data_IF_606335181331
#
_entry.id   IF_606335181331
#
_cell.length_a   1.000
_cell.length_b   1.000
_cell.length_c   1.000
_cell.angle_alpha   90.00
_cell.angle_beta   90.00
_cell.angle_gamma   90.00
#
_symmetry.space_group_name_H-M   'P 1'
#
loop_
_entity.id
_entity.type
_entity.pdbx_description
1 polymer ?
#
# COMPACT_ATOMS: atom_id res chain seq x y z
N UNK A 1 -10.87 -38.39 -24.41
CA UNK A 1 -11.62 -38.60 -23.43
C UNK A 1 -11.93 -40.31 -22.04
N UNK A 2 -11.52 -39.95 -21.08
CA UNK A 2 -11.06 -40.58 -19.86
C UNK A 2 -11.44 -41.48 -19.38
N UNK A 3 -11.00 -42.80 -18.81
CA UNK A 3 -11.65 -44.07 -18.58
C UNK A 3 -11.08 -43.45 -17.04
N UNK A 4 -11.85 -42.78 -16.37
CA UNK A 4 -12.08 -43.01 -14.70
C UNK A 4 -12.80 -44.47 -14.62
N UNK A 5 -11.49 -45.52 -14.25
CA UNK A 5 -11.63 -46.49 -14.33
C UNK A 5 -12.16 -46.48 -12.56
N UNK A 6 -13.35 -47.48 -12.02
CA UNK A 6 -14.13 -47.39 -10.76
C UNK A 6 -12.73 -48.03 -9.58
N UNK A 7 -11.80 -47.40 -9.47
CA UNK A 7 -10.51 -48.16 -8.35
C UNK A 7 -11.79 -48.31 -7.47
N UNK A 8 -11.37 -50.37 -7.26
CA UNK A 8 -11.92 -51.32 -5.81
C UNK A 8 -12.14 -50.00 -4.94
N UNK A 9 -12.89 -50.54 -3.81
CA UNK A 9 -12.53 -49.92 -2.57
C UNK A 9 -11.40 -50.05 -1.71
N UNK A 10 -10.94 -51.65 -2.05
CA UNK A 10 -9.36 -51.97 -1.51
C UNK A 10 -8.45 -51.17 -2.25
N UNK A 11 -8.32 -51.12 -3.75
CA UNK A 11 -7.21 -50.29 -4.40
C UNK A 11 -6.73 -48.90 -4.01
N UNK A 12 -8.51 -48.22 -3.40
CA UNK A 12 -8.32 -46.87 -3.04
C UNK A 12 -7.99 -46.92 -1.39
N UNK A 13 -7.85 -47.45 -0.79
CA UNK A 13 -7.48 -47.62 0.13
C UNK A 13 -6.16 -47.95 0.67
N UNK A 14 -5.58 -48.93 -0.76
CA UNK A 14 -4.03 -49.10 -0.53
C UNK A 14 -3.38 -47.96 -1.07
N UNK A 15 -3.72 -47.45 -1.78
CA UNK A 15 -3.30 -46.03 -2.39
C UNK A 15 -2.81 -45.27 -1.30
N UNK A 16 -4.50 -44.89 -0.24
CA UNK A 16 -4.47 -43.99 0.70
C UNK A 16 -3.18 -44.34 1.87
N UNK A 17 -3.12 -45.93 1.90
CA UNK A 17 -2.24 -46.17 3.17
C UNK A 17 -0.88 -45.89 2.70
N UNK A 18 -0.19 -45.84 1.59
CA UNK A 18 0.86 -45.41 0.40
C UNK A 18 1.25 -44.10 0.70
N UNK A 19 0.61 -43.08 0.89
CA UNK A 19 0.15 -41.93 0.75
C UNK A 19 0.66 -41.41 1.98
N UNK A 20 -0.08 -42.02 2.99
CA UNK A 20 -0.30 -42.00 4.43
C UNK A 20 1.47 -41.88 4.91
N UNK A 21 1.92 -43.57 3.99
CA UNK A 21 3.54 -43.39 4.58
C UNK A 21 4.37 -42.94 3.75
N UNK A 22 4.15 -42.39 2.62
CA UNK A 22 5.21 -41.29 1.72
C UNK A 22 5.47 -39.74 2.80
N UNK A 23 4.27 -39.63 3.32
CA UNK A 23 4.15 -38.24 4.24
C UNK A 23 4.62 -38.48 5.39
N UNK A 24 5.33 -39.89 5.81
CA UNK A 24 5.31 -39.88 7.33
C UNK A 24 4.57 -39.79 8.45
N UNK A 25 3.39 -40.26 7.65
CA UNK A 25 2.22 -40.30 8.94
C UNK A 25 1.50 -41.37 9.06
N UNK A 26 0.86 -41.93 10.71
CA UNK A 26 0.73 -43.69 10.96
C UNK A 26 -0.45 -43.93 10.39
N UNK A 27 0.27 -45.32 9.08
CA UNK A 27 -1.38 -45.80 8.72
C UNK A 27 -2.24 -46.80 9.61
N UNK A 28 -2.77 -45.78 9.73
CA UNK A 28 -3.89 -46.57 10.63
C UNK A 28 -4.97 -46.37 9.86
N UNK A 29 -6.10 -47.71 10.52
CA UNK A 29 -7.92 -47.63 9.76
C UNK A 29 -8.50 -46.75 9.72
N UNK A 30 -8.21 -45.32 10.73
CA UNK A 30 -8.97 -44.27 10.88
C UNK A 30 -8.62 -43.30 9.53
N UNK A 31 -6.89 -43.26 9.99
CA UNK A 31 -6.30 -42.32 8.34
C UNK A 31 -6.46 -42.67 7.58
N UNK A 32 -6.71 -44.27 6.97
CA UNK A 32 -7.22 -44.86 5.42
C UNK A 32 -8.45 -44.31 5.21
N UNK A 33 -9.44 -44.75 6.14
CA UNK A 33 -10.54 -44.71 6.25
C UNK A 33 -10.54 -42.76 5.76
N UNK A 34 -10.91 -41.97 6.14
CA UNK A 34 -10.66 -40.48 5.93
C UNK A 34 -9.78 -40.00 4.87
N UNK A 35 -8.94 -41.03 3.89
CA UNK A 35 -8.26 -40.54 3.33
C UNK A 35 -8.67 -41.02 1.61
N UNK A 36 -9.24 -42.31 2.19
CA UNK A 36 -10.11 -42.72 1.14
C UNK A 36 -11.12 -43.16 0.77
N UNK A 37 -12.20 -42.25 1.76
CA UNK A 37 -13.57 -42.67 1.92
C UNK A 37 -13.69 -43.54 1.84
N UNK A 38 -13.31 -44.70 2.18
CA UNK A 38 -14.00 -46.35 2.43
C UNK A 38 -14.51 -46.79 3.89
N UNK A 39 -15.30 -48.05 3.77
CA UNK A 39 -16.04 -48.64 4.87
C UNK A 39 -14.76 -48.79 6.01
N UNK A 40 -14.55 -49.00 7.24
CA UNK A 40 -13.92 -48.88 8.21
C UNK A 40 -13.64 -50.38 8.56
N UNK A 41 -14.19 -51.16 7.76
CA UNK A 41 -13.27 -52.80 7.97
C UNK A 41 -12.41 -53.27 6.27
N UNK A 42 -12.85 -52.57 5.66
CA UNK A 42 -12.16 -52.36 4.28
C UNK A 42 -10.76 -51.78 4.89
N UNK A 43 -10.52 -50.68 5.45
CA UNK A 43 -9.41 -49.63 6.00
C UNK A 43 -8.42 -50.40 7.04
N UNK A 44 -9.46 -51.16 7.77
CA UNK A 44 -8.85 -51.75 9.20
C UNK A 44 -8.44 -52.77 8.21
N UNK A 45 -8.72 -53.95 7.14
CA UNK A 45 -7.73 -54.92 6.68
C UNK A 45 -6.65 -54.46 6.52
N UNK A 46 -6.83 -53.05 5.71
CA UNK A 46 -5.29 -52.49 4.43
C UNK A 46 -4.10 -51.96 5.88
N UNK A 47 -4.77 -51.37 6.82
CA UNK A 47 -4.04 -50.72 7.75
C UNK A 47 -3.49 -51.79 8.75
N UNK A 48 -3.90 -53.05 8.87
CA UNK A 48 -3.40 -54.47 9.81
C UNK A 48 -2.78 -55.28 8.13
N UNK A 49 -2.99 -55.57 7.11
CA UNK A 49 -1.41 -55.94 6.01
C UNK A 49 -0.44 -55.12 6.09
N UNK A 50 -0.53 -53.71 6.14
CA UNK A 50 0.84 -52.24 6.20
C UNK A 50 1.12 -52.61 7.15
N UNK A 51 1.05 -53.01 8.90
CA UNK A 51 1.51 -53.14 9.24
C UNK A 51 2.34 -54.09 9.94
N UNK A 52 1.43 -55.71 9.22
CA UNK A 52 2.09 -56.82 9.40
C UNK A 52 3.02 -56.84 8.11
N UNK A 53 3.12 -56.14 7.42
CA UNK A 53 4.10 -55.72 6.22
C UNK A 53 5.46 -55.38 6.74
N UNK A 54 5.05 -54.12 7.16
CA UNK A 54 6.24 -53.56 8.22
C UNK A 54 6.89 -54.36 9.43
N UNK A 55 5.85 -55.09 9.67
CA UNK A 55 6.76 -56.26 11.19
C UNK A 55 7.67 -56.83 10.39
N UNK A 56 6.77 -57.40 8.83
CA UNK A 56 7.94 -58.52 8.13
C UNK A 56 9.32 -57.73 7.65
N UNK A 57 9.38 -56.95 7.08
CA UNK A 57 10.11 -56.06 7.48
C UNK A 57 11.22 -55.76 7.78
N UNK A 58 10.79 -55.15 8.87
CA UNK A 58 11.89 -54.67 10.38
C UNK A 58 12.51 -55.77 10.99
N UNK A 59 12.11 -57.78 10.17
CA UNK A 59 12.70 -58.71 10.77
C UNK A 59 13.99 -58.93 9.93
N UNK A 60 13.95 -58.20 8.84
CA UNK A 60 14.96 -58.39 7.94
C UNK A 60 16.20 -57.36 8.49
N UNK A 61 17.32 -57.86 9.71
CA UNK A 61 18.59 -57.34 9.99
C UNK A 61 19.17 -56.84 8.28
N UNK A 62 19.31 -55.65 8.28
CA UNK A 62 20.01 -55.16 7.16
C UNK A 62 21.89 -54.75 7.79
N UNK A 63 22.70 -55.19 7.33
CA UNK A 63 24.18 -55.05 7.87
C UNK A 63 24.17 -53.55 7.53
N UNK A 64 25.17 -52.85 8.81
CA UNK A 64 25.71 -51.53 8.64
C UNK A 64 26.21 -51.74 7.43
N UNK A 65 26.16 -50.72 6.65
CA UNK A 65 27.49 -50.12 5.42
C UNK A 65 28.58 -49.76 5.88
N UNK A 66 29.31 -50.73 4.83
CA UNK A 66 30.63 -50.79 4.91
C UNK A 66 31.31 -49.14 4.74
N UNK A 67 32.33 -49.11 5.83
CA UNK A 67 32.60 -47.57 6.27
C UNK A 67 33.60 -47.25 4.71
N UNK A 68 33.97 -47.79 3.99
CA UNK A 68 34.75 -47.22 3.08
C UNK A 68 33.28 -46.16 1.79
N UNK A 69 32.20 -47.39 2.02
CA UNK A 69 30.96 -47.30 0.87
C UNK A 69 30.29 -46.03 1.84
N UNK A 70 30.64 -45.66 3.03
CA UNK A 70 29.58 -44.67 3.78
C UNK A 70 30.63 -43.29 3.53
N UNK A 71 32.36 -43.41 3.42
CA UNK A 71 33.06 -42.48 3.19
C UNK A 71 32.79 -42.10 2.11
N UNK A 72 32.72 -42.69 0.68
CA UNK A 72 32.58 -42.29 -0.80
C UNK A 72 31.43 -41.65 -0.79
N UNK A 73 30.28 -42.06 -0.45
CA UNK A 73 28.84 -40.98 -0.41
C UNK A 73 29.18 -39.72 0.20
N UNK A 74 29.58 -39.88 1.38
CA UNK A 74 29.74 -38.56 2.33
C UNK A 74 31.04 -37.82 0.85
N UNK A 75 32.17 -37.80 0.30
CA UNK A 75 32.73 -37.59 0.19
C UNK A 75 31.95 -36.56 -1.63
N UNK A 76 31.20 -37.64 -2.16
CA UNK A 76 30.24 -37.55 -3.48
C UNK A 76 29.29 -36.39 -2.97
N UNK A 77 28.65 -36.63 -1.87
CA UNK A 77 27.66 -35.65 -1.07
C UNK A 77 28.05 -34.15 -0.73
N UNK A 78 29.81 -34.00 -0.48
CA UNK A 78 30.04 -33.04 0.38
C UNK A 78 30.26 -32.24 -1.23
N UNK A 79 30.89 -33.12 -2.54
CA UNK A 79 31.36 -32.00 -3.51
C UNK A 79 30.25 -32.13 -4.55
N UNK A 80 29.31 -32.39 -4.66
CA UNK A 80 27.70 -32.24 -5.20
C UNK A 80 26.97 -30.70 -4.32
N UNK A 81 27.13 -31.11 -2.87
CA UNK A 81 27.14 -29.68 -2.15
C UNK A 81 27.32 -28.35 -2.04
N UNK A 82 28.94 -28.81 -2.40
CA UNK A 82 30.06 -27.42 -2.52
C UNK A 82 29.40 -27.49 -3.88
N UNK A 83 29.49 -27.89 -4.89
CA UNK A 83 29.14 -27.28 -6.65
C UNK A 83 27.61 -26.26 -6.67
N UNK A 84 27.08 -27.30 -5.74
CA UNK A 84 25.49 -26.66 -5.62
C UNK A 84 25.73 -25.06 -4.70
N UNK A 85 26.19 -25.35 -3.72
CA UNK A 85 26.86 -23.88 -3.32
C UNK A 85 26.89 -23.05 -4.20
N UNK A 86 28.31 -23.21 -4.77
CA UNK A 86 29.24 -22.31 -5.62
C UNK A 86 28.14 -21.69 -6.46
N UNK A 87 27.20 -22.64 -6.78
CA UNK A 87 26.50 -22.14 -8.29
C UNK A 87 25.15 -21.07 -7.65
N UNK A 88 25.03 -21.35 -6.71
CA UNK A 88 23.91 -20.70 -6.13
C UNK A 88 24.56 -19.02 -5.17
N UNK A 89 24.76 -19.27 -4.48
CA UNK A 89 25.65 -18.57 -3.77
C UNK A 89 25.38 -17.32 -4.67
N UNK A 90 26.70 -16.76 -5.62
CA UNK A 90 26.59 -15.49 -6.52
C UNK A 90 25.18 -14.98 -6.60
N UNK A 91 24.48 -15.86 -7.37
CA UNK A 91 22.77 -15.41 -7.50
C UNK A 91 22.10 -14.45 -6.22
N UNK A 92 22.41 -15.56 -5.01
CA UNK A 92 21.43 -15.07 -4.29
C UNK A 92 22.32 -13.92 -3.50
N UNK A 93 23.70 -13.85 -3.31
CA UNK A 93 24.39 -12.55 -3.04
C UNK A 93 24.17 -11.34 -3.51
N UNK A 94 23.67 -11.54 -4.93
CA UNK A 94 23.28 -10.72 -6.34
C UNK A 94 21.83 -10.12 -6.20
N UNK A 95 21.26 -11.13 -5.10
CA UNK A 95 19.45 -10.42 -5.42
C UNK A 95 19.74 -9.84 -3.83
N UNK A 96 20.48 -10.43 -2.75
CA UNK A 96 20.38 -9.83 -1.68
C UNK A 96 20.73 -8.23 -1.86
N UNK A 97 21.83 -7.89 -2.52
CA UNK A 97 22.19 -6.66 -2.86
C UNK A 97 21.29 -5.74 -3.42
N UNK A 98 20.93 -6.42 -4.66
CA UNK A 98 19.66 -5.80 -5.33
C UNK A 98 18.38 -5.15 -4.24
N UNK A 99 18.11 -6.35 -3.30
CA UNK A 99 16.95 -5.91 -2.85
C UNK A 99 17.26 -4.41 -1.82
N UNK A 100 18.65 -4.92 -1.07
CA UNK A 100 18.86 -3.39 -0.31
C UNK A 100 19.02 -2.30 -0.98
N UNK A 101 19.30 -2.72 -2.31
CA UNK A 101 19.68 -1.13 -2.99
C UNK A 101 18.17 -0.85 -3.93
N UNK A 102 17.34 -1.13 -3.79
CA UNK A 102 15.62 -1.34 -4.04
C UNK A 102 14.98 -0.74 -2.94
N UNK A 103 15.58 -1.30 -1.63
CA UNK A 103 14.77 -0.88 -0.37
C UNK A 103 15.05 0.59 0.05
N UNK A 104 16.37 0.83 -0.28
CA UNK A 104 16.65 2.40 -0.10
C UNK A 104 16.40 3.29 -1.35
N UNK A 105 16.33 3.02 -2.07
CA UNK A 105 15.54 3.70 -3.37
C UNK A 105 13.90 3.73 -2.99
N UNK A 106 13.01 2.70 -2.34
CA UNK A 106 12.04 3.25 -2.25
C UNK A 106 11.89 4.11 -1.04
N UNK A 107 12.72 4.04 -0.08
CA UNK A 107 12.75 4.80 0.69
C UNK A 107 13.06 6.45 0.74
N UNK A 108 13.95 6.16 -0.06
CA UNK A 108 14.38 7.99 -0.45
C UNK A 108 13.42 8.23 -1.30
N UNK A 109 12.90 7.59 -2.12
CA UNK A 109 11.70 8.24 -3.05
C UNK A 109 9.95 8.59 -2.51
N UNK A 110 9.66 7.09 -1.28
CA UNK A 110 8.93 7.83 -0.22
C UNK A 110 9.60 9.14 0.49
N UNK A 111 10.55 9.53 0.79
CA UNK A 111 11.17 10.74 1.03
C UNK A 111 10.82 11.76 0.71
N UNK A 112 10.82 11.84 -0.73
CA UNK A 112 10.53 12.87 -2.13
C UNK A 112 8.98 13.24 -1.92
N UNK A 113 8.66 11.95 -1.99
CA UNK A 113 6.83 12.50 -2.35
C UNK A 113 6.29 13.07 -1.18
N UNK A 114 6.63 12.49 0.24
CA UNK A 114 6.68 13.46 1.31
C UNK A 114 6.95 15.08 1.37
N UNK A 115 7.79 15.42 1.14
CA UNK A 115 8.15 16.75 0.83
C UNK A 115 7.43 17.38 -0.27
N UNK A 116 7.56 16.56 -1.20
CA UNK A 116 6.75 17.20 -2.38
C UNK A 116 5.32 17.55 -2.49
N UNK A 117 4.87 16.53 -1.50
CA UNK A 117 2.97 17.48 -0.67
C UNK A 117 3.16 18.06 0.41
N UNK A 118 3.92 17.83 0.79
CA UNK A 118 4.46 19.62 2.09
C UNK A 118 4.49 21.00 1.30
N UNK A 119 5.28 20.55 0.57
CA UNK A 119 5.47 22.10 -0.68
C UNK A 119 4.38 22.50 -1.36
N UNK A 120 3.61 21.16 -2.51
CA UNK A 120 2.64 21.60 -2.68
C UNK A 120 0.79 22.08 -1.61
N UNK A 121 1.28 21.62 -0.11
CA UNK A 121 0.46 21.85 0.55
C UNK A 121 0.59 23.67 0.95
N UNK A 122 1.84 23.77 1.18
CA UNK A 122 2.34 25.13 1.36
C UNK A 122 2.15 26.45 0.28
N UNK A 123 2.37 26.05 -0.93
CA UNK A 123 1.83 26.57 -1.97
C UNK A 123 0.95 26.42 -2.01
N UNK A 124 -0.52 25.86 -1.68
CA UNK A 124 -1.80 25.49 -1.91
C UNK A 124 -2.28 26.96 -1.13
N UNK A 125 -1.64 26.52 0.56
CA UNK A 125 -2.22 27.96 1.33
C UNK A 125 -1.52 29.03 0.99
N UNK A 126 -0.45 29.18 0.44
CA UNK A 126 -0.14 30.64 0.30
C UNK A 126 -0.46 31.18 -0.99
N UNK A 127 -1.27 30.26 -1.88
CA UNK A 127 -2.36 31.21 -3.15
C UNK A 127 -3.72 31.57 -2.61
N UNK A 128 -4.40 30.43 -1.27
CA UNK A 128 -5.38 30.84 -0.89
C UNK A 128 -5.26 32.25 -0.21
N UNK A 129 -4.26 32.52 0.66
CA UNK A 129 -3.92 33.71 1.20
C UNK A 129 -3.94 34.83 0.11
N UNK A 130 -3.04 34.70 -1.12
CA UNK A 130 -3.18 35.72 -1.94
C UNK A 130 -4.09 36.31 -2.37
N UNK A 131 -5.04 35.17 -2.32
CA UNK A 131 -6.59 35.48 -2.93
C UNK A 131 -7.14 36.24 -2.29
N UNK A 132 -7.07 35.78 -1.18
CA UNK A 132 -7.92 36.50 0.19
C UNK A 132 -7.25 37.92 0.26
N UNK A 133 -6.21 38.04 0.00
CA UNK A 133 -5.38 39.51 0.07
C UNK A 133 -6.08 40.04 -1.00
N UNK A 134 -5.80 40.03 -2.27
CA UNK A 134 -6.41 40.51 -3.47
C UNK A 134 -8.08 40.68 -3.04
N UNK A 135 -8.76 39.93 -2.84
CA UNK A 135 -10.07 40.62 -2.48
C UNK A 135 -10.37 41.42 -1.78
N UNK A 136 -9.71 41.26 -0.47
CA UNK A 136 -9.69 42.05 0.51
C UNK A 136 -9.17 44.09 -0.45
N UNK A 137 -8.16 43.65 -0.86
CA UNK A 137 -7.43 44.76 -1.55
C UNK A 137 -8.45 45.51 -2.68
N UNK A 138 -8.86 44.97 -3.44
CA UNK A 138 -10.53 44.88 -4.58
C UNK A 138 -11.53 45.55 -3.81
N UNK A 139 -11.59 45.20 -2.72
CA UNK A 139 -13.38 45.52 -1.49
C UNK A 139 -12.87 46.92 -1.43
N UNK A 140 -11.31 47.08 -0.58
CA UNK A 140 -11.45 48.59 -0.58
C UNK A 140 -11.20 49.43 -1.12
N UNK A 141 -10.19 49.13 -2.39
CA UNK A 141 -10.58 50.71 -3.42
C UNK A 141 -12.04 50.54 -4.26
N UNK A 142 -12.80 49.94 -3.96
CA UNK A 142 -14.18 49.87 -4.39
C UNK A 142 -14.97 51.03 -3.42
N UNK A 143 -14.26 50.90 -2.02
CA UNK A 143 -15.04 51.31 -0.95
C UNK A 143 -14.23 53.11 -0.82
N UNK A 144 -13.35 52.92 -1.53
CA UNK A 144 -12.67 54.24 -1.25
C UNK A 144 -13.33 55.21 -2.14
N UNK A 145 -13.30 54.46 -3.57
CA UNK A 145 -14.04 54.85 -4.95
C UNK A 145 -15.38 55.43 -4.59
N UNK A 146 -16.25 54.83 -3.71
CA UNK A 146 -17.64 54.95 -3.62
C UNK A 146 -17.54 56.41 -2.33
N UNK A 147 -16.60 56.47 -1.69
CA UNK A 147 -16.50 57.44 -0.42
C UNK A 147 -15.99 58.61 -1.56
N UNK A 148 -15.47 58.68 -2.28
CA UNK A 148 -14.84 59.88 -3.13
C UNK A 148 -15.75 60.37 -3.75
N UNK A 149 -16.21 59.36 -4.43
CA UNK A 149 -17.57 59.91 -5.47
C UNK A 149 -18.93 60.38 -4.51
N UNK A 150 -18.79 60.25 -3.41
CA UNK A 150 -20.20 60.43 -2.36
C UNK A 150 -19.36 61.86 -1.93
N UNK A 151 -17.99 62.48 -1.68
CA UNK A 151 -17.37 63.16 -0.99
C UNK A 151 -17.07 64.46 -2.32
N UNK A 152 -17.29 63.95 -3.15
CA UNK A 152 -16.98 65.02 -4.75
C UNK A 152 -18.58 65.27 -4.92
N UNK A 153 -19.60 64.89 -4.91
CA UNK A 153 -20.81 65.09 -5.03
C UNK A 153 -21.02 66.19 -3.70
N UNK A 154 -21.38 65.72 -2.36
CA UNK A 154 -21.35 66.92 -1.51
C UNK A 154 -20.09 68.44 -1.75
N UNK A 155 -19.27 67.73 -2.26
CA UNK A 155 -18.63 68.94 -2.29
C UNK A 155 -19.01 69.89 -3.33
N UNK A 156 -20.09 69.58 -4.46
CA UNK A 156 -20.25 70.35 -5.91
C UNK A 156 -21.58 70.56 -5.26
N UNK A 157 -22.26 70.01 -4.33
CA UNK A 157 -23.84 70.83 -3.67
C UNK A 157 -23.53 71.76 -2.62
N UNK A 158 -22.30 72.14 -2.10
CA UNK A 158 -22.02 72.65 -0.85
C UNK A 158 -21.40 74.05 -1.62
N UNK A 159 -20.54 73.90 -2.88
CA UNK A 159 -19.94 75.39 -3.21
C UNK A 159 -21.33 75.83 -4.77
N UNK A 160 -22.59 74.65 -4.88
CA UNK A 160 -23.59 75.39 -5.59
C UNK A 160 -24.32 76.51 -4.55
N UNK A 161 -24.92 75.56 -2.79
CA UNK A 161 -25.28 76.57 -2.11
C UNK A 161 -24.03 77.47 -1.84
N UNK A 162 -23.29 77.90 -1.41
CA UNK A 162 -22.28 78.87 -1.11
C UNK A 162 -22.77 79.56 -2.31
N UNK A 163 -22.76 79.31 -3.83
CA UNK A 163 -22.39 80.19 -4.81
C UNK A 163 -24.27 80.91 -4.89
N UNK A 164 -25.36 80.24 -4.03
CA UNK A 164 -26.84 80.78 -4.12
C UNK A 164 -26.72 81.59 -2.52
N UNK A 165 -26.20 81.34 -1.75
CA UNK A 165 -25.82 82.49 -0.34
C UNK A 165 -25.40 83.75 -0.89
N UNK A 166 -23.90 83.12 -1.47
CA UNK A 166 -23.24 84.52 -1.77
C UNK A 166 -24.60 85.49 -2.94
N UNK A 167 -24.69 84.96 -3.83
CA UNK A 167 -25.82 86.19 -4.80
C UNK A 167 -26.69 86.62 -3.93
N UNK A 168 -27.76 85.69 -2.65
CA UNK A 168 -28.57 86.25 -1.74
C UNK A 168 -27.74 87.41 -1.10
N UNK A 169 -26.25 87.52 -0.75
CA UNK A 169 -25.92 87.84 0.11
C UNK A 169 -25.70 89.21 -0.59
N UNK A 170 -25.35 89.54 -1.87
CA UNK A 170 -25.17 90.71 -3.04
C UNK A 170 -26.04 91.45 -3.13
N UNK A 171 -27.59 90.39 -3.14
CA UNK A 171 -28.38 91.13 -3.41
C UNK A 171 -29.29 91.96 -2.11
N UNK A 172 -28.78 91.57 -1.21
CA UNK A 172 -29.47 92.08 0.22
C UNK A 172 -28.87 93.69 0.20
N UNK A 173 -27.12 93.34 0.13
CA UNK A 173 -25.92 94.40 0.14
C UNK A 173 -26.76 95.50 -0.39
N UNK A 174 -26.92 94.86 -2.18
CA UNK A 174 -27.79 96.35 -2.64
C UNK A 174 -28.84 97.11 -2.78
N UNK A 175 -29.36 96.34 -2.08
CA UNK A 175 -31.13 96.71 -1.21
C UNK A 175 -30.82 97.66 0.12
N UNK A 176 -29.58 97.53 0.78
CA UNK A 176 -29.33 98.22 1.67
C UNK A 176 -29.57 99.97 1.27
N UNK A 177 -30.21 100.85 1.66
CA UNK A 177 -29.68 102.61 1.50
C UNK A 177 -28.21 102.97 1.51
N UNK A 178 -27.31 103.36 0.90
CA UNK A 178 -26.43 103.90 1.11
C UNK A 178 -26.89 104.97 1.70
N UNK A 179 -25.93 104.83 3.49
CA UNK A 179 -26.56 106.55 4.10
C UNK A 179 -25.15 107.17 3.27
N UNK A 180 -26.11 107.93 2.90
CA UNK A 180 -25.38 109.45 1.60
C UNK A 180 -25.07 110.23 3.32
N UNK A 181 -23.36 110.74 3.41
CA UNK A 181 -22.83 111.89 3.86
C UNK A 181 -22.57 112.82 2.92
#
# INVERSE_FOLDING_TARGET
MGSQGNTGPEERAEAAARDLADRGLAVTARAVRETASVRMTVAATVARAWRDAEAEDSKLTVPEAPADVTARFAAIWADAYRAAAATITPERDRLATEVAELHGEAEALTAEVVMAEEERDAARTAAGDAEARATRAQRGEQEEKTRTEIAQAAAKEANAERDRLSAQVDNLISRIPKLED
#
